data_IF_185363174770
#
_entry.id   IF_185363174770
#
_cell.length_a   1.000
_cell.length_b   1.000
_cell.length_c   1.000
_cell.angle_alpha   90.00
_cell.angle_beta   90.00
_cell.angle_gamma   90.00
#
_symmetry.space_group_name_H-M   'P 1'
#
loop_
_entity.id
_entity.type
_entity.pdbx_description
1 polymer ?
#
# COMPACT_ATOMS: atom_id res chain seq x y z
N UNK A 1 0.44 31.94 -3.40
CA UNK A 1 0.89 31.63 -4.75
C UNK A 1 2.04 30.97 -4.37
N UNK A 2 2.95 30.56 -3.32
CA UNK A 2 4.03 30.21 -3.19
C UNK A 2 3.66 28.63 -3.10
N UNK A 3 2.34 28.14 -2.29
CA UNK A 3 1.98 26.35 -2.24
C UNK A 3 1.59 25.99 -3.56
N UNK A 4 1.10 26.67 -4.68
CA UNK A 4 0.60 26.20 -5.79
C UNK A 4 1.69 25.44 -6.63
N UNK A 5 2.85 26.48 -6.90
CA UNK A 5 4.07 26.34 -7.54
C UNK A 5 4.73 25.37 -6.86
N UNK A 6 4.93 25.11 -5.70
CA UNK A 6 5.86 23.75 -4.77
C UNK A 6 4.95 22.24 -6.06
N UNK A 7 3.44 22.38 -5.02
CA UNK A 7 2.69 21.36 -5.66
C UNK A 7 2.89 20.99 -7.00
N UNK A 8 2.74 22.19 -7.83
CA UNK A 8 2.90 21.43 -9.32
C UNK A 8 4.48 21.01 -9.68
N UNK A 9 5.71 21.40 -9.30
CA UNK A 9 6.44 20.74 -9.77
C UNK A 9 6.49 19.31 -8.68
N UNK A 10 6.21 19.30 -7.82
CA UNK A 10 6.23 17.73 -6.93
C UNK A 10 4.85 16.91 -8.20
N UNK A 11 4.08 17.09 -8.26
CA UNK A 11 3.43 16.61 -9.14
C UNK A 11 3.81 16.12 -10.63
N UNK A 12 4.70 16.93 -11.00
CA UNK A 12 5.46 17.04 -12.23
C UNK A 12 6.48 16.17 -12.19
N UNK A 13 7.62 15.66 -10.73
CA UNK A 13 8.55 15.10 -10.40
C UNK A 13 7.71 13.77 -10.39
N UNK A 14 6.53 13.44 -9.64
CA UNK A 14 6.09 11.88 -9.52
C UNK A 14 5.60 11.67 -10.22
N UNK A 15 5.17 12.28 -11.65
CA UNK A 15 4.75 11.69 -13.16
C UNK A 15 5.99 11.18 -14.06
N UNK A 16 7.18 12.51 -14.15
CA UNK A 16 8.17 11.67 -14.18
C UNK A 16 9.02 10.44 -13.97
N UNK A 17 9.19 10.55 -12.28
CA UNK A 17 9.57 9.21 -11.60
C UNK A 17 8.72 7.99 -12.34
N UNK A 18 7.31 8.27 -12.17
CA UNK A 18 6.64 7.17 -12.49
C UNK A 18 6.93 6.64 -14.05
N UNK A 19 7.28 7.41 -14.87
CA UNK A 19 6.85 7.47 -16.52
C UNK A 19 8.33 7.56 -17.08
N UNK A 20 9.64 7.31 -15.97
CA UNK A 20 10.30 7.64 -16.65
C UNK A 20 11.23 6.55 -17.39
N UNK A 21 10.65 5.16 -17.96
CA UNK A 21 10.52 4.86 -19.46
C UNK A 21 9.58 4.88 -20.62
N UNK A 22 9.07 5.78 -20.60
CA UNK A 22 7.58 6.32 -21.20
C UNK A 22 6.32 6.24 -20.93
N UNK A 23 5.47 7.17 -20.74
CA UNK A 23 4.00 7.06 -20.59
C UNK A 23 3.21 6.06 -21.07
N UNK A 24 2.93 5.43 -20.39
CA UNK A 24 2.31 3.70 -20.68
C UNK A 24 1.02 3.87 -19.73
N UNK A 25 0.12 3.08 -20.15
CA UNK A 25 -1.31 2.74 -19.92
C UNK A 25 -1.67 2.11 -18.43
N UNK A 26 -1.80 2.60 -17.24
CA UNK A 26 -1.35 1.82 -15.87
C UNK A 26 -2.65 0.38 -15.87
N UNK A 27 -3.42 0.34 -16.90
CA UNK A 27 -4.37 -0.90 -16.31
C UNK A 27 -3.82 -1.93 -17.49
N UNK A 28 -3.03 -1.78 -18.62
CA UNK A 28 -2.92 -2.86 -19.46
C UNK A 28 -1.31 -3.03 -20.04
N UNK A 29 -0.71 -1.99 -19.59
CA UNK A 29 0.80 -1.38 -19.97
C UNK A 29 1.15 -1.25 -21.10
N UNK A 30 0.15 -0.96 -22.03
CA UNK A 30 -0.01 -0.36 -23.24
C UNK A 30 0.88 0.74 -23.70
N UNK A 31 1.66 1.18 -24.18
CA UNK A 31 2.56 1.94 -24.82
C UNK A 31 1.64 3.29 -25.43
N UNK A 32 0.94 2.81 -26.76
CA UNK A 32 -0.02 3.75 -27.53
C UNK A 32 -0.76 4.80 -26.18
N UNK A 33 -0.83 5.26 -26.17
CA UNK A 33 -2.13 6.51 -25.27
C UNK A 33 -1.83 8.10 -26.55
N UNK A 34 -3.28 8.64 -25.91
CA UNK A 34 -3.62 9.67 -26.57
C UNK A 34 -3.80 10.77 -25.74
N UNK A 35 -3.89 12.19 -25.92
CA UNK A 35 -4.74 12.81 -24.97
C UNK A 35 -5.84 13.15 -24.97
N UNK A 36 -6.99 12.95 -23.86
CA UNK A 36 -8.21 13.00 -23.77
C UNK A 36 -8.79 13.35 -22.89
N UNK A 37 -8.28 15.25 -23.46
CA UNK A 37 -8.64 16.53 -22.56
C UNK A 37 -7.79 16.60 -21.62
N UNK A 38 -8.47 17.67 -20.77
CA UNK A 38 -8.49 18.19 -19.36
C UNK A 38 -9.84 18.55 -18.54
N UNK A 39 -9.28 18.43 -17.44
CA UNK A 39 -10.69 18.45 -16.47
C UNK A 39 -9.80 19.18 -15.12
N UNK A 40 -10.98 20.39 -15.07
CA UNK A 40 -10.49 21.44 -14.02
C UNK A 40 -10.93 20.65 -12.59
N UNK A 41 -10.38 20.34 -11.56
CA UNK A 41 -10.55 19.80 -9.87
C UNK A 41 -10.55 21.17 -9.25
N UNK A 42 -11.02 20.71 -7.85
CA UNK A 42 -10.51 21.27 -6.58
C UNK A 42 -8.67 21.78 -6.68
N UNK A 43 -8.15 20.65 -7.18
CA UNK A 43 -6.67 20.58 -6.68
C UNK A 43 -6.35 20.84 -8.25
N UNK A 44 -6.74 21.79 -8.95
CA UNK A 44 -5.81 22.06 -10.31
C UNK A 44 -6.57 21.66 -11.53
N UNK A 45 -5.95 21.60 -13.28
CA UNK A 45 -6.29 21.61 -14.05
C UNK A 45 -4.77 19.57 -14.09
N UNK A 46 -5.95 19.13 -14.56
CA UNK A 46 -5.50 17.45 -14.39
C UNK A 46 -5.38 17.13 -16.38
N UNK A 47 -4.62 16.25 -16.77
CA UNK A 47 -4.24 16.04 -18.05
C UNK A 47 -5.26 14.48 -18.06
N UNK A 48 -6.19 14.09 -18.83
CA UNK A 48 -6.66 12.78 -18.94
C UNK A 48 -5.83 11.92 -20.30
N UNK A 49 -5.65 10.87 -19.98
CA UNK A 49 -5.09 10.26 -21.53
C UNK A 49 -6.19 9.03 -21.58
N UNK A 50 -6.11 8.62 -22.74
CA UNK A 50 -7.08 7.62 -23.26
C UNK A 50 -5.98 6.32 -23.92
N UNK A 51 -5.99 5.41 -23.04
CA UNK A 51 -5.20 3.79 -23.93
C UNK A 51 -6.34 3.58 -25.26
N UNK A 52 -4.83 3.23 -26.05
CA UNK A 52 -5.47 2.93 -27.45
C UNK A 52 -5.69 1.27 -27.98
N UNK A 53 -5.44 0.49 -26.83
CA UNK A 53 -5.40 -0.72 -26.76
C UNK A 53 -6.99 -1.34 -27.39
N UNK A 54 -7.34 -1.79 -28.07
CA UNK A 54 -8.61 -2.38 -28.52
C UNK A 54 -9.52 -3.03 -27.21
N UNK A 55 -8.90 -3.81 -26.14
CA UNK A 55 -9.35 -4.29 -25.59
C UNK A 55 -9.79 -3.41 -23.71
N UNK A 56 -8.88 -2.65 -23.89
CA UNK A 56 -8.59 -1.72 -22.26
C UNK A 56 -9.54 -0.57 -22.63
N UNK A 57 -8.91 0.29 -23.66
CA UNK A 57 -9.62 2.15 -23.97
C UNK A 57 -10.15 2.72 -22.53
N UNK A 58 -9.52 2.41 -21.80
CA UNK A 58 -9.46 3.42 -20.46
C UNK A 58 -9.01 4.41 -20.60
N UNK A 59 -9.49 5.35 -19.67
CA UNK A 59 -9.24 6.50 -19.17
C UNK A 59 -8.44 6.70 -17.86
N UNK A 60 -7.37 7.53 -18.26
CA UNK A 60 -6.42 7.97 -16.70
C UNK A 60 -5.95 8.90 -16.99
N UNK A 61 -5.26 9.35 -15.39
CA UNK A 61 -4.51 10.81 -15.45
C UNK A 61 -2.99 9.95 -14.96
N UNK A 62 -1.80 10.63 -14.15
CA UNK A 62 -0.97 10.83 -13.69
C UNK A 62 -0.90 9.85 -12.61
N UNK A 63 -1.91 10.06 -11.94
CA UNK A 63 -1.99 9.25 -10.44
C UNK A 63 -3.06 8.34 -10.62
N UNK A 64 -3.39 7.86 -11.63
CA UNK A 64 -4.22 6.71 -11.52
C UNK A 64 -3.94 5.25 -11.20
N UNK A 65 -3.96 4.38 -10.22
CA UNK A 65 -3.79 3.27 -10.02
C UNK A 65 -2.70 3.78 -8.48
N UNK A 66 -2.06 4.72 -8.18
CA UNK A 66 -1.56 5.49 -7.37
C UNK A 66 -1.95 5.25 -6.07
N UNK A 67 -1.45 5.79 -4.60
CA UNK A 67 -2.15 5.45 -3.76
C UNK A 67 -2.85 7.07 -3.93
N UNK A 68 -2.75 8.00 -4.19
CA UNK A 68 -3.49 8.96 -4.08
C UNK A 68 -4.50 9.21 -5.03
N UNK A 69 -4.47 8.18 -5.94
CA UNK A 69 -5.84 7.94 -7.04
C UNK A 69 -7.11 8.26 -6.26
N UNK A 70 -7.69 8.93 -7.16
CA UNK A 70 -9.24 9.23 -6.17
C UNK A 70 -9.41 10.37 -5.27
N UNK A 71 -7.90 10.59 -4.81
CA UNK A 71 -8.29 11.88 -3.65
C UNK A 71 -8.79 13.77 -4.12
N UNK A 72 -9.95 13.72 -2.82
CA UNK A 72 -10.00 14.82 -3.31
C UNK A 72 -9.18 15.97 -2.42
N UNK A 73 -8.21 15.88 -1.64
CA UNK A 73 -7.25 16.50 -1.13
C UNK A 73 -5.69 16.64 -1.90
N UNK A 74 -4.89 17.33 -2.06
CA UNK A 74 -3.99 17.88 -2.57
C UNK A 74 -2.93 16.83 -2.50
N UNK A 75 -2.08 17.05 -2.70
CA UNK A 75 -0.71 16.29 -3.03
C UNK A 75 0.20 16.44 -1.35
N UNK A 76 -0.16 17.74 -1.31
CA UNK A 76 0.34 18.45 -0.28
C UNK A 76 0.27 17.69 1.28
N UNK A 77 -0.82 17.44 1.06
CA UNK A 77 -1.46 16.74 2.54
C UNK A 77 -1.23 15.27 2.59
N UNK A 78 -1.22 14.84 1.46
CA UNK A 78 -0.12 13.39 0.95
C UNK A 78 1.23 13.45 1.72
N UNK A 79 1.70 13.85 1.29
CA UNK A 79 3.61 14.46 1.59
C UNK A 79 3.61 14.61 3.49
N UNK A 80 2.83 15.32 3.35
CA UNK A 80 2.35 15.67 4.95
C UNK A 80 2.47 14.51 6.11
N UNK A 81 1.19 13.84 5.58
CA UNK A 81 0.72 12.94 6.00
C UNK A 81 1.78 11.69 6.05
N UNK A 82 2.90 11.37 5.10
CA UNK A 82 3.94 10.60 4.99
C UNK A 82 4.85 11.10 5.48
N UNK A 83 4.98 12.03 5.69
CA UNK A 83 6.00 12.76 6.68
C UNK A 83 5.47 12.36 8.30
N UNK A 84 4.62 12.59 8.58
CA UNK A 84 4.32 12.25 9.85
C UNK A 84 4.33 10.51 10.01
N UNK A 85 4.28 9.62 8.92
CA UNK A 85 3.99 8.49 9.27
C UNK A 85 5.50 8.07 9.58
N UNK A 86 6.69 8.96 8.86
CA UNK A 86 8.21 8.51 8.90
C UNK A 86 8.59 8.94 10.47
N UNK A 87 7.60 10.06 10.70
CA UNK A 87 7.87 10.85 12.36
C UNK A 87 7.59 9.23 13.57
N UNK A 88 6.77 8.35 13.29
CA UNK A 88 6.32 7.65 14.20
C UNK A 88 4.99 7.76 14.59
N UNK A 89 4.46 8.87 14.20
CA UNK A 89 2.73 9.66 15.12
C UNK A 89 2.05 8.73 14.63
N UNK A 90 1.33 9.11 15.63
CA UNK A 90 0.05 7.84 15.83
C UNK A 90 -1.17 8.41 14.68
N UNK A 91 -2.22 7.27 13.97
CA UNK A 91 -3.35 7.84 12.84
C UNK A 91 -4.25 9.18 13.70
N UNK A 92 -4.23 9.43 14.99
CA UNK A 92 -4.93 10.59 15.33
C UNK A 92 -4.34 11.29 15.22
N UNK A 93 -3.00 11.74 15.70
CA UNK A 93 -1.93 12.92 15.85
C UNK A 93 -1.70 12.93 14.07
N UNK A 94 -1.76 11.73 12.88
CA UNK A 94 -1.37 12.40 11.56
C UNK A 94 -2.96 12.84 11.13
N UNK A 95 -3.91 12.92 11.61
CA UNK A 95 -5.28 13.17 11.45
C UNK A 95 -5.61 14.58 11.82
N UNK A 96 -4.97 14.97 12.78
CA UNK A 96 -4.98 16.22 13.25
C UNK A 96 -3.98 16.93 12.71
N UNK A 97 -2.77 16.90 12.36
CA UNK A 97 -1.92 17.77 12.13
C UNK A 97 -1.88 18.00 10.64
N UNK A 98 -2.67 16.56 9.83
CA UNK A 98 -2.81 17.09 8.63
C UNK A 98 -3.82 17.16 8.74
N UNK A 99 -5.17 18.08 9.11
CA UNK A 99 -6.56 18.55 9.21
C UNK A 99 -7.26 17.43 8.14
N UNK A 100 -7.39 16.16 8.64
CA UNK A 100 -8.51 15.39 7.80
C UNK A 100 -9.15 14.11 8.89
N UNK A 101 -10.15 13.72 8.52
CA UNK A 101 -10.80 12.72 9.38
C UNK A 101 -10.19 11.64 9.56
N UNK A 102 -10.26 11.59 11.16
CA UNK A 102 -9.18 10.03 11.12
C UNK A 102 -9.85 8.69 10.51
N UNK A 103 -10.87 8.76 9.96
CA UNK A 103 -11.08 7.26 9.11
C UNK A 103 -10.31 7.94 7.73
N UNK A 104 -10.39 8.59 7.37
CA UNK A 104 -9.84 9.15 6.17
C UNK A 104 -7.90 8.87 6.10
N UNK A 105 -7.30 9.38 7.50
CA UNK A 105 -6.11 9.13 7.84
C UNK A 105 -6.11 7.38 8.09
N UNK A 106 -6.61 6.67 8.41
CA UNK A 106 -6.48 5.15 8.57
C UNK A 106 -6.10 4.80 7.17
N UNK A 107 -7.68 5.35 6.64
CA UNK A 107 -7.46 4.39 4.95
C UNK A 107 -6.17 5.16 3.84
N UNK A 108 -5.80 6.06 4.34
CA UNK A 108 -4.86 7.37 3.41
C UNK A 108 -3.54 6.38 4.31
N UNK A 109 -2.75 5.57 5.45
CA UNK A 109 -2.03 4.64 6.15
C UNK A 109 -1.86 3.59 5.69
N UNK A 110 -3.15 2.97 5.07
CA UNK A 110 -3.08 1.40 4.46
C UNK A 110 -2.65 1.31 3.09
N UNK A 111 -3.44 2.79 2.01
CA UNK A 111 -2.82 2.43 1.06
C UNK A 111 -1.54 3.16 0.62
N UNK A 112 -0.76 3.65 1.87
CA UNK A 112 0.46 3.76 1.46
C UNK A 112 1.33 2.93 1.92
N UNK A 113 1.05 2.20 2.99
CA UNK A 113 1.75 0.76 3.10
C UNK A 113 1.69 -0.27 1.83
N UNK A 114 0.32 -0.37 1.27
CA UNK A 114 0.25 -1.37 0.86
C UNK A 114 0.99 -0.68 -0.89
N UNK A 115 0.68 0.32 -1.36
CA UNK A 115 1.92 0.79 -1.93
C UNK A 115 3.46 0.48 -1.76
N UNK A 116 4.20 0.64 -0.98
CA UNK A 116 5.16 0.54 -0.46
C UNK A 116 5.30 -1.11 -0.01
N UNK A 117 4.52 -1.80 0.00
CA UNK A 117 4.65 -3.30 0.31
C UNK A 117 4.79 -3.90 -1.32
N UNK A 118 4.93 -3.39 -2.44
CA UNK A 118 4.93 -3.84 -3.57
C UNK A 118 6.19 -3.62 -3.84
N UNK A 119 7.48 -2.65 -3.34
CA UNK A 119 8.44 -2.38 -3.32
C UNK A 119 9.85 -2.91 -2.21
N UNK A 120 9.14 -2.85 -1.42
CA UNK A 120 9.79 -3.67 0.16
C UNK A 120 9.25 -4.66 0.37
N UNK A 121 10.25 -5.49 0.76
CA UNK A 121 9.86 -6.72 1.48
C UNK A 121 10.22 -8.34 -0.12
N UNK A 122 10.47 -7.76 -1.30
CA UNK A 122 10.41 -9.01 -2.17
C UNK A 122 11.67 -8.78 -2.63
N UNK A 123 12.98 -8.28 -2.34
CA UNK A 123 14.31 -8.39 -2.71
C UNK A 123 15.06 -9.33 -2.75
N UNK A 124 15.63 -9.53 -3.97
CA UNK A 124 16.71 -10.68 -3.33
C UNK A 124 17.68 -10.42 -2.18
N UNK A 125 17.91 -11.55 -1.38
CA UNK A 125 19.18 -11.03 -0.40
C UNK A 125 20.36 -11.54 -0.54
N UNK A 126 21.53 -11.37 -0.26
CA UNK A 126 22.71 -11.61 -0.72
C UNK A 126 23.77 -12.14 0.19
N UNK A 127 24.28 -12.63 0.13
CA UNK A 127 26.01 -12.66 1.02
C UNK A 127 25.50 -13.50 2.20
N UNK A 128 25.74 -12.88 3.58
CA UNK A 128 25.38 -13.37 4.72
C UNK A 128 23.88 -12.95 5.08
N UNK A 129 23.16 -13.53 5.48
CA UNK A 129 21.64 -13.25 5.21
C UNK A 129 21.33 -13.66 7.25
N UNK A 130 20.57 -13.04 7.80
CA UNK A 130 19.97 -13.10 8.97
C UNK A 130 18.25 -13.25 8.68
N UNK A 131 17.88 -14.43 9.13
CA UNK A 131 16.59 -15.08 9.06
C UNK A 131 15.50 -14.82 10.63
N UNK A 132 14.52 -14.82 11.12
CA UNK A 132 13.85 -14.40 11.59
C UNK A 132 12.55 -14.25 11.91
N UNK A 133 11.23 -15.57 12.41
CA UNK A 133 10.46 -15.77 12.57
C UNK A 133 9.62 -14.71 13.30
N UNK A 134 8.18 -14.08 13.05
CA UNK A 134 7.00 -13.67 13.41
C UNK A 134 6.41 -13.64 13.48
N UNK A 135 5.52 -13.87 14.81
CA UNK A 135 4.26 -14.57 14.48
C UNK A 135 3.84 -13.82 15.26
N UNK A 136 2.35 -13.27 14.54
CA UNK A 136 0.85 -12.40 14.43
C UNK A 136 -0.07 -13.28 14.53
N UNK A 137 -0.83 -13.11 15.68
CA UNK A 137 -2.11 -13.42 15.89
C UNK A 137 -3.17 -13.30 14.87
N UNK A 138 -3.98 -14.14 14.22
CA UNK A 138 -5.00 -14.28 13.50
C UNK A 138 -6.28 -13.41 14.09
N UNK A 139 -6.81 -12.49 13.32
CA UNK A 139 -7.71 -12.02 13.44
C UNK A 139 -9.04 -11.60 12.55
N UNK A 140 -9.83 -11.97 13.29
CA UNK A 140 -11.36 -12.01 12.48
C UNK A 140 -12.05 -11.09 12.63
N UNK A 141 -11.53 -10.36 13.40
CA UNK A 141 -12.53 -8.61 14.17
C UNK A 141 -13.06 -7.98 12.89
N UNK A 142 -13.93 -7.58 12.48
CA UNK A 142 -14.54 -6.46 11.78
C UNK A 142 -14.57 -6.94 10.18
N UNK A 143 -14.78 -8.67 10.09
CA UNK A 143 -14.81 -9.45 9.18
C UNK A 143 -16.67 -9.43 9.78
N UNK A 144 -17.17 -9.74 8.11
CA UNK A 144 -19.04 -9.69 8.15
C UNK A 144 -18.93 -11.41 7.84
N UNK A 145 -20.32 -12.12 9.19
CA UNK A 145 -20.42 -13.55 8.37
C UNK A 145 -21.12 -13.25 7.12
N UNK A 146 -22.05 -12.36 6.91
CA UNK A 146 -22.87 -12.29 5.34
C UNK A 146 -21.96 -11.88 4.34
N UNK A 147 -20.46 -12.20 4.62
CA UNK A 147 -19.74 -11.60 3.09
C UNK A 147 -19.49 -12.75 2.37
N UNK A 148 -20.29 -13.21 0.94
CA UNK A 148 -20.17 -14.34 0.05
C UNK A 148 -18.94 -14.27 -0.47
N UNK A 149 -17.35 -13.71 0.34
CA UNK A 149 -16.61 -13.98 -0.44
C UNK A 149 -15.30 -13.94 0.82
N UNK A 150 -16.12 -14.66 1.75
CA UNK A 150 -14.98 -15.20 2.89
C UNK A 150 -15.80 -15.78 3.71
N UNK A 151 -15.72 -17.33 3.96
CA UNK A 151 -16.00 -18.06 5.28
C UNK A 151 -15.11 -17.77 6.82
N UNK A 152 -15.45 -17.78 7.43
CA UNK A 152 -15.07 -17.57 8.69
C UNK A 152 -14.59 -18.91 9.19
N UNK A 153 -13.61 -19.28 9.21
CA UNK A 153 -13.06 -20.58 9.78
C UNK A 153 -13.75 -20.28 10.90
N UNK A 154 -13.63 -19.95 12.07
CA UNK A 154 -14.55 -19.31 13.49
C UNK A 154 -15.04 -18.20 13.73
N UNK A 155 -15.59 -17.57 14.84
CA UNK A 155 -16.33 -16.73 15.30
C UNK A 155 -14.90 -15.62 15.74
N UNK A 156 -14.95 -14.18 15.59
CA UNK A 156 -14.09 -13.84 16.06
C UNK A 156 -14.31 -13.48 17.82
N UNK A 157 -12.98 -13.48 18.20
CA UNK A 157 -13.40 -13.43 19.94
C UNK A 157 -13.24 -12.05 20.09
N UNK A 158 -14.24 -12.09 21.70
CA UNK A 158 -14.43 -10.60 22.03
C UNK A 158 -13.36 -11.02 22.90
N UNK A 159 -13.50 -9.38 23.58
CA UNK A 159 -12.10 -8.51 24.25
C UNK A 159 -12.12 -9.12 25.56
N UNK A 160 -10.70 -9.48 25.32
CA UNK A 160 -10.05 -10.13 26.56
C UNK A 160 -10.18 -11.67 26.82
N UNK A 161 -10.81 -12.47 25.47
CA UNK A 161 -10.59 -13.87 25.17
C UNK A 161 -9.34 -14.07 24.31
N UNK A 162 -8.23 -14.59 25.08
CA UNK A 162 -6.61 -15.21 24.45
C UNK A 162 -7.05 -16.75 23.55
N UNK A 163 -6.07 -16.72 22.99
CA UNK A 163 -5.53 -18.37 22.68
C UNK A 163 -5.50 -18.87 23.58
N UNK A 164 -6.67 -20.49 23.61
CA UNK A 164 -6.86 -21.18 24.19
C UNK A 164 -5.38 -22.47 24.40
N UNK A 165 -4.89 -22.19 23.14
CA UNK A 165 -3.93 -23.14 22.54
C UNK A 165 -2.72 -22.50 22.97
N UNK A 166 -1.81 -23.05 23.97
CA UNK A 166 -0.64 -23.02 24.19
C UNK A 166 0.56 -23.01 23.53
N UNK A 167 1.13 -22.04 23.42
CA UNK A 167 2.75 -21.87 22.38
C UNK A 167 2.17 -21.80 21.10
N UNK A 168 2.97 -22.06 20.10
CA UNK A 168 2.75 -21.15 18.37
C UNK A 168 2.16 -22.46 17.82
N UNK A 169 0.61 -21.96 17.83
CA UNK A 169 -0.36 -22.83 16.96
C UNK A 169 -0.98 -21.92 15.26
N UNK A 170 -1.75 -22.81 14.91
CA UNK A 170 -2.00 -22.17 13.67
C UNK A 170 -3.73 -20.69 13.73
N UNK A 171 -2.94 -20.65 14.86
CA UNK A 171 -3.98 -19.19 15.46
C UNK A 171 -2.94 -18.19 15.22
N UNK A 172 -1.79 -18.81 14.78
CA UNK A 172 -0.54 -17.46 14.31
C UNK A 172 -0.32 -17.98 12.70
N UNK A 173 -0.07 -16.45 11.81
CA UNK A 173 0.44 -16.15 10.98
C UNK A 173 1.52 -16.02 11.22
N UNK A 174 2.79 -16.71 10.36
CA UNK A 174 4.17 -17.06 10.44
C UNK A 174 4.78 -15.91 9.25
N UNK A 175 5.25 -15.33 9.82
CA UNK A 175 6.02 -13.98 8.56
C UNK A 175 7.68 -14.04 8.95
N UNK A 176 7.98 -14.22 7.98
CA UNK A 176 9.57 -14.63 7.99
C UNK A 176 10.05 -13.49 7.84
N UNK A 177 10.84 -13.04 8.57
CA UNK A 177 11.70 -11.88 7.74
C UNK A 177 13.57 -12.12 7.58
N UNK A 178 14.03 -11.36 6.71
CA UNK A 178 15.43 -11.53 6.12
C UNK A 178 16.11 -10.35 5.97
N UNK A 179 17.34 -10.26 6.15
CA UNK A 179 18.01 -9.18 6.40
C UNK A 179 19.47 -9.24 6.05
N UNK A 180 19.54 -8.93 4.89
CA UNK A 180 21.46 -8.80 4.23
C UNK A 180 22.36 -8.00 4.39
N UNK A 181 23.58 -8.20 4.87
CA UNK A 181 24.62 -6.48 5.27
C UNK A 181 24.20 -5.68 4.17
N UNK A 182 23.98 -5.65 3.46
CA UNK A 182 23.70 -4.30 2.23
C UNK A 182 21.93 -3.91 2.57
N UNK A 183 21.59 -4.17 3.83
CA UNK A 183 20.33 -3.86 4.19
C UNK A 183 18.85 -4.07 2.62
N UNK A 184 19.28 -4.94 2.58
CA UNK A 184 17.59 -5.31 1.67
C UNK A 184 16.97 -6.09 2.48
N UNK A 185 15.79 -6.07 2.52
CA UNK A 185 15.22 -6.71 2.99
C UNK A 185 13.74 -7.76 2.86
N UNK A 186 13.87 -9.16 3.18
CA UNK A 186 12.74 -9.75 2.77
C UNK A 186 11.88 -9.86 3.64
N UNK A 187 10.39 -9.90 3.76
CA UNK A 187 9.31 -10.34 4.23
C UNK A 187 8.27 -11.03 3.69
N UNK A 188 8.18 -12.14 4.15
CA UNK A 188 7.09 -12.97 3.43
C UNK A 188 5.69 -13.82 4.62
N UNK A 189 5.25 -14.03 4.34
CA UNK A 189 4.01 -15.15 4.60
C UNK A 189 4.05 -16.34 4.76
N UNK A 190 4.80 -17.27 5.82
CA UNK A 190 4.83 -18.32 5.03
C UNK A 190 3.97 -19.54 5.35
N UNK A 191 3.48 -19.49 6.55
CA UNK A 191 2.06 -20.68 7.03
C UNK A 191 1.55 -19.96 8.02
N UNK A 192 0.52 -20.58 8.51
CA UNK A 192 0.04 -20.50 9.93
C UNK A 192 0.45 -21.91 10.76
N UNK A 193 0.64 -21.17 11.67
CA UNK A 193 1.45 -22.11 12.98
C UNK A 193 3.15 -21.83 13.05
N UNK A 194 3.45 -22.94 13.32
CA UNK A 194 5.41 -23.02 13.76
C UNK A 194 5.09 -23.41 11.93
N UNK A 195 6.54 -22.95 11.45
CA UNK A 195 7.06 -23.31 9.87
C UNK A 195 7.11 -24.95 10.56
N UNK A 196 7.03 -25.66 9.21
CA UNK A 196 8.12 -27.17 9.17
C UNK A 196 8.94 -26.75 8.06
N UNK A 197 9.95 -27.78 7.86
CA UNK A 197 11.28 -27.52 6.92
C UNK A 197 11.10 -27.13 5.74
N UNK A 198 10.19 -27.71 5.35
CA UNK A 198 9.31 -27.84 3.70
C UNK A 198 8.93 -25.94 3.45
N UNK A 199 8.26 -25.57 4.00
CA UNK A 199 8.22 -24.45 4.03
C UNK A 199 9.54 -23.25 4.10
N UNK A 200 10.24 -23.41 4.13
CA UNK A 200 11.89 -22.44 4.56
C UNK A 200 12.55 -22.35 3.00
N UNK A 201 12.19 -23.62 2.22
CA UNK A 201 12.39 -23.63 0.85
C UNK A 201 11.52 -22.92 -0.30
N UNK A 202 10.27 -22.33 -0.24
CA UNK A 202 9.34 -22.07 -1.23
C UNK A 202 10.05 -20.17 -1.41
#
# INVERSE_FOLDING_TARGET
LMSNVITNSVNEEIAENRFNKGKCCPFCNHDKISKYGKYHGKNGVKQRYKCQNPDCKKTFNDFSKSPVSSSKKGIDKWLLYAQCMVNGNTIRQCAEIVEINIATAFFWRHKIIDAIRKFVGYGSLEGVIELDETYCAISYKGNHSKSSNFTMPRESRKRGKEINTRGISKEFACVLCGVDRLGNIYTGLICDGRPKYTDKHR
#
